data_IF_590771761724
#
_entry.id   IF_590771761724
#
_cell.length_a   1.000
_cell.length_b   1.000
_cell.length_c   1.000
_cell.angle_alpha   90.00
_cell.angle_beta   90.00
_cell.angle_gamma   90.00
#
_symmetry.space_group_name_H-M   'P 1'
#
loop_
_entity.id
_entity.type
_entity.pdbx_description
1 polymer ?
#
# COMPACT_ATOMS: atom_id res chain seq x y z
N UNK A 1 5.54 -6.70 24.00
CA UNK A 1 4.67 -6.07 23.56
C UNK A 1 4.62 -5.29 22.25
N UNK A 2 5.56 -4.78 22.22
CA UNK A 2 5.79 -4.01 21.13
C UNK A 2 6.17 -4.16 19.81
N UNK A 3 6.46 -5.74 19.65
CA UNK A 3 6.53 -6.86 18.05
C UNK A 3 4.93 -6.78 17.64
N UNK A 4 4.05 -6.74 18.46
CA UNK A 4 3.06 -6.61 17.47
C UNK A 4 2.84 -5.37 17.27
N UNK A 5 2.85 -4.45 17.90
CA UNK A 5 2.41 -2.95 17.49
C UNK A 5 3.70 -2.95 16.02
N UNK A 6 4.88 -3.77 16.25
CA UNK A 6 5.25 -3.04 14.72
C UNK A 6 4.83 -3.90 13.15
N UNK A 7 4.07 -4.97 13.71
CA UNK A 7 3.49 -5.57 12.75
C UNK A 7 2.42 -4.83 12.36
N UNK A 8 1.68 -4.01 13.28
CA UNK A 8 0.43 -3.72 12.77
C UNK A 8 1.05 -2.36 12.00
N UNK A 9 1.70 -1.78 12.25
CA UNK A 9 2.16 -0.56 11.88
C UNK A 9 2.21 -1.04 10.22
N UNK A 10 3.50 -2.75 10.06
CA UNK A 10 3.60 -2.13 8.80
C UNK A 10 2.77 -2.79 7.71
N UNK A 11 1.82 -3.15 8.61
CA UNK A 11 0.51 -3.55 7.08
C UNK A 11 -0.25 -2.23 6.72
N UNK A 12 -0.18 -2.36 5.31
CA UNK A 12 -1.52 -1.89 5.06
C UNK A 12 -2.45 -2.49 4.76
N UNK A 13 -3.86 -1.43 4.37
CA UNK A 13 -4.94 -1.90 4.08
C UNK A 13 -5.04 -1.84 2.57
N UNK A 14 -6.04 -2.89 2.09
CA UNK A 14 -6.75 -3.21 1.04
C UNK A 14 -7.41 -1.51 0.68
N UNK A 15 -7.96 -0.62 1.20
CA UNK A 15 -8.53 0.31 1.13
C UNK A 15 -7.03 1.63 0.69
N UNK A 16 -5.88 1.74 1.63
CA UNK A 16 -4.54 2.26 1.58
C UNK A 16 -4.54 2.00 0.23
N UNK A 17 -4.40 0.37 -0.54
CA UNK A 17 -3.35 0.38 -1.43
C UNK A 17 -4.70 1.03 -2.71
N UNK A 18 -5.78 1.10 -2.65
CA UNK A 18 -6.78 1.75 -3.56
C UNK A 18 -6.85 3.33 -4.10
N UNK A 19 -6.54 3.42 -2.52
CA UNK A 19 -6.05 4.93 -2.23
C UNK A 19 -5.41 5.59 -2.68
N UNK A 20 -4.03 4.93 -2.06
CA UNK A 20 -2.60 4.99 -3.29
C UNK A 20 -2.63 5.04 -4.40
N UNK A 21 -3.36 3.86 -5.11
CA UNK A 21 -3.15 4.37 -6.35
C UNK A 21 -4.07 5.91 -7.55
N UNK A 22 -4.99 6.00 -6.20
CA UNK A 22 -6.17 6.94 -6.59
C UNK A 22 -4.83 8.36 -6.34
N UNK A 23 -4.63 8.36 -5.53
CA UNK A 23 -3.74 9.62 -5.33
C UNK A 23 -2.60 9.87 -6.81
N UNK A 24 -1.81 8.72 -7.59
CA UNK A 24 -0.97 7.93 -8.30
C UNK A 24 -1.62 8.49 -9.63
N UNK A 25 -2.97 8.35 -9.45
CA UNK A 25 -3.80 8.14 -11.08
C UNK A 25 -2.96 6.66 -11.83
N UNK A 26 -2.45 5.86 -10.74
CA UNK A 26 -2.10 4.20 -11.58
C UNK A 26 -3.57 3.65 -11.78
N UNK A 27 -3.55 2.89 -12.92
CA UNK A 27 -4.18 1.55 -12.89
C UNK A 27 -3.79 0.43 -12.03
N UNK A 28 -4.56 -1.34 -11.91
CA UNK A 28 -3.91 -1.52 -11.68
C UNK A 28 -2.74 -2.38 -12.41
N UNK A 29 -2.82 -2.00 -13.62
CA UNK A 29 -1.52 -2.66 -14.06
C UNK A 29 -0.23 -1.72 -13.87
N UNK A 30 -0.31 -0.56 -14.04
CA UNK A 30 0.68 0.05 -13.76
C UNK A 30 0.72 -0.54 -12.12
N UNK A 31 0.32 -0.79 -11.06
CA UNK A 31 1.22 -1.33 -10.14
C UNK A 31 1.76 -2.49 -10.17
N UNK A 32 1.14 -3.72 -10.95
CA UNK A 32 1.87 -4.98 -11.13
C UNK A 32 3.54 -4.58 -12.14
N UNK A 33 3.33 -3.62 -13.13
CA UNK A 33 4.26 -3.10 -13.60
C UNK A 33 5.61 -2.78 -12.18
N UNK A 34 5.37 -1.73 -11.26
CA UNK A 34 5.79 -1.53 -10.23
C UNK A 34 6.29 -1.90 -9.20
N UNK A 35 5.35 -3.16 -9.20
CA UNK A 35 5.61 -4.06 -8.07
C UNK A 35 6.00 -5.03 -7.49
N UNK A 36 5.76 -5.98 -9.37
CA UNK A 36 6.11 -7.12 -9.91
C UNK A 36 4.79 -8.27 -9.22
N UNK A 37 4.05 -7.41 -8.74
CA UNK A 37 2.92 -8.49 -7.65
C UNK A 37 2.20 -9.11 -8.92
N UNK A 38 1.46 -10.23 -9.13
CA UNK A 38 0.49 -9.96 -10.55
C UNK A 38 -0.35 -9.66 -10.18
N UNK A 39 -1.22 -9.15 -11.54
CA UNK A 39 -2.32 -8.47 -11.44
C UNK A 39 -3.37 -9.39 -10.11
N UNK A 40 -3.48 -10.77 -11.12
CA UNK A 40 -4.99 -11.36 -10.09
C UNK A 40 -4.37 -11.04 -8.54
N UNK A 41 -3.51 -11.13 -8.07
CA UNK A 41 -3.29 -11.09 -6.13
C UNK A 41 -3.69 -9.52 -6.06
N UNK A 42 -3.52 -8.93 -6.96
CA UNK A 42 -3.97 -7.16 -6.35
C UNK A 42 -4.98 -6.92 -6.55
N UNK A 43 -5.55 -7.27 -7.69
CA UNK A 43 -7.06 -7.63 -7.43
C UNK A 43 -8.27 -8.36 -6.27
N UNK A 44 -7.42 -9.31 -6.17
CA UNK A 44 -7.98 -10.15 -4.93
C UNK A 44 -7.90 -9.36 -3.53
N UNK A 45 -6.77 -9.28 -3.64
CA UNK A 45 -6.49 -8.14 -2.35
C UNK A 45 -7.23 -6.80 -2.23
N UNK A 46 -7.29 -6.03 -3.28
CA UNK A 46 -7.99 -5.33 -3.39
C UNK A 46 -9.35 -5.20 -2.98
N UNK A 47 -9.84 -6.30 -3.16
CA UNK A 47 -11.24 -6.60 -3.33
C UNK A 47 -11.43 -7.34 -2.44
N UNK A 48 -10.62 -7.68 -1.01
CA UNK A 48 -10.53 -8.10 -0.04
C UNK A 48 -11.33 -9.68 0.35
N UNK A 49 -10.32 -10.50 -1.14
CA UNK A 49 -11.02 -12.22 -1.30
C UNK A 49 -10.18 -12.95 -0.66
N UNK A 50 -8.70 -12.25 -0.58
CA UNK A 50 -8.52 -13.69 0.34
C UNK A 50 -6.91 -12.23 1.03
N UNK A 51 -6.48 -12.86 1.76
CA UNK A 51 -5.24 -12.15 2.82
C UNK A 51 -3.68 -12.62 2.20
N UNK A 52 -3.17 -11.46 1.88
CA UNK A 52 -1.83 -11.96 1.05
C UNK A 52 -0.62 -12.41 2.65
N UNK A 53 0.28 -12.87 1.18
CA UNK A 53 1.25 -13.16 2.08
C UNK A 53 1.96 -11.48 2.57
N UNK A 54 2.87 -11.28 3.68
CA UNK A 54 3.64 -10.61 3.89
C UNK A 54 4.53 -10.06 2.87
N UNK A 55 4.81 -10.55 2.48
CA UNK A 55 5.79 -10.49 0.96
C UNK A 55 5.01 -9.87 -0.08
N UNK A 56 4.19 -10.16 -0.11
CA UNK A 56 3.01 -9.16 -0.63
C UNK A 56 2.89 -7.97 -0.91
N UNK A 57 2.68 -8.02 0.65
CA UNK A 57 2.36 -6.79 1.06
C UNK A 57 3.24 -5.93 1.07
N UNK A 58 4.79 -6.27 1.54
CA UNK A 58 5.87 -5.61 1.57
C UNK A 58 6.02 -4.80 -0.20
N UNK A 59 5.57 -5.84 -0.96
CA UNK A 59 5.99 -5.32 -2.23
C UNK A 59 5.37 -4.22 -3.15
N UNK A 60 4.24 -4.22 -2.58
CA UNK A 60 3.00 -3.41 -3.02
C UNK A 60 3.54 -2.04 -2.12
N UNK A 61 4.09 -2.11 -0.58
CA UNK A 61 4.05 -0.87 -0.06
C UNK A 61 5.21 -0.25 -0.52
N UNK A 62 6.46 -0.81 -0.82
CA UNK A 62 7.81 -0.62 -1.52
C UNK A 62 7.61 0.53 -2.86
N UNK A 63 6.68 -0.67 -3.80
CA UNK A 63 6.62 0.43 -5.09
C UNK A 63 5.72 1.85 -4.58
N UNK A 64 4.55 2.02 -3.83
CA UNK A 64 3.58 2.90 -3.70
C UNK A 64 4.80 3.80 -3.00
N UNK A 65 5.51 3.28 -2.12
CA UNK A 65 6.48 4.57 -1.94
C UNK A 65 7.39 5.64 -2.50
N UNK A 66 7.95 4.41 -2.96
CA UNK A 66 8.74 4.25 -3.83
C UNK A 66 8.65 5.33 -4.75
N UNK A 67 6.81 5.43 -5.29
CA UNK A 67 6.26 6.59 -6.14
C UNK A 67 6.20 7.60 -5.29
N UNK A 68 5.89 7.84 -4.55
CA UNK A 68 5.88 9.06 -4.00
C UNK A 68 5.08 9.13 -2.63
N UNK A 69 3.99 7.88 -2.25
CA UNK A 69 3.14 8.12 -1.24
C UNK A 69 3.27 7.65 -0.09
N UNK A 70 2.80 8.32 0.92
CA UNK A 70 3.52 7.75 2.42
C UNK A 70 2.04 7.04 3.26
N UNK A 71 2.34 5.87 4.04
CA UNK A 71 1.30 5.39 4.45
C UNK A 71 0.81 5.43 5.82
N UNK A 72 0.05 6.74 6.11
CA UNK A 72 -0.08 6.78 7.83
C UNK A 72 -0.94 5.97 8.52
N UNK A 73 -0.54 5.29 9.59
CA UNK A 73 -0.46 4.27 10.37
C UNK A 73 -2.06 4.87 11.25
N UNK A 74 -3.03 3.68 11.71
CA UNK A 74 -3.76 4.63 12.68
C UNK A 74 -2.93 4.86 13.35
N UNK A 75 -3.80 5.90 14.29
CA UNK A 75 -2.89 6.63 15.48
C UNK A 75 -4.10 7.79 16.02
N UNK A 76 -5.64 6.65 16.20
CA UNK A 76 -6.77 7.89 16.57
C UNK A 76 -7.25 8.12 15.83
N UNK A 77 -6.88 8.45 14.35
CA UNK A 77 -7.66 8.75 13.57
C UNK A 77 -7.59 8.51 12.13
N UNK A 78 -7.56 7.14 11.83
CA UNK A 78 -7.24 6.11 11.08
C UNK A 78 -6.44 6.08 10.03
N UNK A 79 -6.80 4.80 8.95
CA UNK A 79 -5.19 4.85 8.65
C UNK A 79 -5.50 5.60 7.37
N UNK A 80 -4.46 6.13 6.86
CA UNK A 80 -4.48 6.34 5.49
C UNK A 80 -3.51 6.63 4.41
N UNK A 81 -3.01 7.65 3.60
CA UNK A 81 -2.12 7.93 2.64
C UNK A 81 -2.33 9.22 2.25
N UNK A 82 -0.62 9.79 1.91
CA UNK A 82 -0.94 11.01 1.16
C UNK A 82 0.00 11.32 0.44
N UNK A 83 0.40 11.72 -0.77
CA UNK A 83 1.50 11.90 -1.36
C UNK A 83 2.64 12.77 -0.57
N UNK A 84 3.88 12.11 -0.59
CA UNK A 84 5.11 12.87 0.45
C UNK A 84 5.16 14.11 -0.51
N UNK A 85 5.04 15.24 0.59
CA UNK A 85 5.61 16.70 -0.38
C UNK A 85 6.98 16.56 -0.75
N UNK A 86 6.87 17.07 -2.65
CA UNK A 86 7.72 16.62 -3.08
C UNK A 86 9.18 17.57 -2.79
N UNK A 87 10.19 17.16 -2.46
CA UNK A 87 11.33 17.98 -2.34
C UNK A 87 12.12 18.62 -3.67
N UNK A 88 12.54 17.64 -4.43
CA UNK A 88 13.06 18.28 -5.37
C UNK A 88 12.19 19.11 -6.28
N UNK A 89 11.38 19.28 -6.49
CA UNK A 89 10.89 19.79 -7.71
C UNK A 89 11.34 19.68 -8.58
#
# INVERSE_FOLDING_TARGET
>A
MNASINGAVEDITSAQVRAARGLLGWSRGRLVDASGVPKRTIVRFEDEVTAPRKSTISALRAALEAAGVEFIAENGGGAGVRLRKEATA
#
